data_IF_505978547625
#
_entry.id   IF_505978547625
#
_cell.length_a   1.000
_cell.length_b   1.000
_cell.length_c   1.000
_cell.angle_alpha   90.00
_cell.angle_beta   90.00
_cell.angle_gamma   90.00
#
_symmetry.space_group_name_H-M   'P 1'
#
loop_
_entity.id
_entity.type
_entity.pdbx_description
1 polymer ?
#
# COMPACT_ATOMS: atom_id res chain seq x y z
N UNK A 1 -54.28 -15.17 -45.61
CA UNK A 1 -53.10 -15.01 -45.52
C UNK A 1 -52.72 -14.47 -44.03
N UNK A 2 -51.46 -15.15 -43.82
CA UNK A 2 -50.93 -14.96 -42.36
C UNK A 2 -50.35 -13.60 -41.89
N UNK A 3 -50.32 -13.14 -40.64
CA UNK A 3 -49.31 -12.48 -39.96
C UNK A 3 -49.40 -12.82 -38.31
N UNK A 4 -48.09 -12.87 -38.27
CA UNK A 4 -47.41 -13.67 -36.80
C UNK A 4 -46.45 -12.22 -36.23
N UNK A 5 -46.88 -11.45 -35.63
CA UNK A 5 -46.41 -10.69 -35.22
C UNK A 5 -45.09 -11.36 -33.85
N UNK A 6 -43.70 -10.74 -33.54
CA UNK A 6 -42.90 -11.28 -33.28
C UNK A 6 -42.97 -10.74 -31.73
N UNK A 7 -42.59 -11.89 -30.86
CA UNK A 7 -42.09 -11.12 -29.56
C UNK A 7 -41.01 -10.86 -29.48
N UNK A 8 -40.88 -9.35 -28.98
CA UNK A 8 -39.69 -8.63 -28.77
C UNK A 8 -39.22 -9.20 -27.29
N UNK A 9 -38.22 -10.38 -26.90
CA UNK A 9 -37.70 -10.39 -25.70
C UNK A 9 -36.07 -9.39 -26.06
N UNK A 10 -36.91 -8.12 -25.72
CA UNK A 10 -35.61 -7.09 -25.68
C UNK A 10 -35.60 -6.73 -24.23
N UNK A 11 -34.54 -7.33 -23.12
CA UNK A 11 -34.59 -6.75 -22.03
C UNK A 11 -33.64 -7.50 -20.89
N UNK A 12 -32.93 -8.53 -21.72
CA UNK A 12 -31.93 -9.29 -20.72
C UNK A 12 -30.31 -8.42 -20.92
N UNK A 13 -29.81 -7.90 -21.87
CA UNK A 13 -28.50 -7.38 -22.77
C UNK A 13 -28.58 -6.04 -21.69
N UNK A 14 -29.17 -5.63 -21.06
CA UNK A 14 -28.88 -3.98 -20.48
C UNK A 14 -28.74 -3.94 -18.95
N UNK A 15 -29.16 -5.61 -18.54
CA UNK A 15 -28.72 -6.04 -17.05
C UNK A 15 -27.07 -6.68 -16.92
N UNK A 16 -26.84 -7.28 -17.58
CA UNK A 16 -25.40 -7.78 -17.52
C UNK A 16 -24.31 -6.39 -18.32
N UNK A 17 -24.62 -5.72 -18.64
CA UNK A 17 -23.44 -4.75 -19.19
C UNK A 17 -23.52 -3.17 -17.97
N UNK A 18 -24.48 -2.91 -17.40
CA UNK A 18 -24.54 -2.78 -15.93
C UNK A 18 -23.63 -3.33 -14.48
N UNK A 19 -23.84 -4.73 -14.41
CA UNK A 19 -23.35 -5.24 -13.69
C UNK A 19 -21.93 -5.15 -14.08
N UNK A 20 -21.47 -5.23 -15.29
CA UNK A 20 -19.86 -5.01 -15.70
C UNK A 20 -19.27 -3.51 -15.33
N UNK A 21 -20.08 -2.73 -15.39
CA UNK A 21 -20.03 -1.17 -15.38
C UNK A 21 -19.81 -1.35 -13.36
N UNK A 22 -20.62 -1.83 -12.69
CA UNK A 22 -20.60 -1.69 -11.32
C UNK A 22 -19.07 -2.83 -11.11
N UNK A 23 -18.88 -3.77 -11.68
CA UNK A 23 -17.68 -4.59 -11.40
C UNK A 23 -16.04 -4.28 -11.60
N UNK A 24 -16.39 -2.64 -12.90
CA UNK A 24 -15.41 -2.46 -13.19
C UNK A 24 -15.08 -0.91 -12.24
N UNK A 25 -15.88 -0.29 -11.79
CA UNK A 25 -15.77 0.80 -10.50
C UNK A 25 -15.32 0.02 -9.36
N UNK A 26 -15.46 -1.22 -9.21
CA UNK A 26 -14.77 -2.03 -7.70
C UNK A 26 -13.15 -2.33 -7.70
N UNK A 27 -12.82 -2.41 -9.19
CA UNK A 27 -11.04 -3.02 -9.90
C UNK A 27 -10.50 -2.09 -8.96
N UNK A 28 -10.76 -0.49 -8.83
CA UNK A 28 -9.41 0.32 -8.66
C UNK A 28 -9.63 0.87 -7.26
N UNK A 29 -9.24 1.18 -6.42
CA UNK A 29 -9.10 1.71 -5.21
C UNK A 29 -8.62 3.06 -5.69
N UNK A 30 -9.82 4.59 -5.31
CA UNK A 30 -9.19 5.83 -5.23
C UNK A 30 -8.74 6.25 -4.99
N UNK A 31 -8.06 7.70 -5.40
CA UNK A 31 -6.58 8.47 -5.14
C UNK A 31 -6.52 9.03 -3.75
N UNK A 32 -7.53 8.83 -3.03
CA UNK A 32 -7.96 9.11 -1.10
C UNK A 32 -7.80 7.84 -0.74
N UNK A 33 -7.90 7.13 -1.09
CA UNK A 33 -7.14 5.93 -0.62
C UNK A 33 -6.38 5.09 -0.65
N UNK A 34 -5.67 5.35 -1.84
CA UNK A 34 -3.70 4.71 -2.15
C UNK A 34 -3.18 6.01 -1.15
N UNK A 35 -3.33 7.50 -1.34
CA UNK A 35 -2.79 8.18 -0.52
C UNK A 35 -2.80 8.15 0.70
N UNK A 36 -4.38 7.67 1.63
CA UNK A 36 -4.11 6.90 2.98
C UNK A 36 -3.38 5.86 3.48
N UNK A 37 -3.31 4.89 2.35
CA UNK A 37 -2.46 3.50 2.18
C UNK A 37 -1.01 4.01 2.75
N UNK A 38 -0.56 4.87 1.31
CA UNK A 38 1.10 5.13 1.10
C UNK A 38 1.44 5.85 2.68
N UNK A 39 0.55 6.77 3.42
CA UNK A 39 0.61 7.59 4.32
C UNK A 39 0.54 6.34 5.61
N UNK A 40 -0.05 5.52 5.98
CA UNK A 40 0.13 4.74 6.73
C UNK A 40 0.85 3.31 7.03
N UNK A 41 1.61 3.27 5.86
CA UNK A 41 2.45 2.32 5.59
C UNK A 41 4.01 3.49 6.18
N UNK A 42 3.72 4.69 5.75
CA UNK A 42 5.05 5.69 6.21
C UNK A 42 4.86 5.71 7.62
N UNK A 43 3.72 6.10 8.14
CA UNK A 43 3.70 6.02 9.34
C UNK A 43 4.22 4.53 10.12
N UNK A 44 3.78 3.44 10.11
CA UNK A 44 4.35 2.31 10.87
C UNK A 44 5.93 2.34 10.24
N UNK A 45 6.23 2.52 9.08
CA UNK A 45 7.82 2.89 8.89
C UNK A 45 8.54 3.63 10.22
N UNK A 46 8.28 5.12 9.99
CA UNK A 46 8.45 6.14 11.47
C UNK A 46 8.21 5.36 12.71
N UNK A 47 7.26 4.56 12.71
CA UNK A 47 7.36 4.35 14.54
C UNK A 47 8.23 2.95 14.95
N UNK A 48 8.52 2.65 13.81
CA UNK A 48 9.73 1.25 13.88
C UNK A 48 11.03 2.03 14.10
N UNK A 49 11.12 2.97 13.16
CA UNK A 49 12.49 3.50 13.40
C UNK A 49 12.64 4.48 14.98
N UNK A 50 11.30 4.71 15.28
CA UNK A 50 11.67 5.41 16.47
C UNK A 50 11.96 4.41 17.86
N UNK A 51 11.14 3.49 17.65
CA UNK A 51 11.29 2.48 18.40
C UNK A 51 12.94 1.87 19.06
N UNK A 52 13.49 1.60 17.31
CA UNK A 52 14.19 1.43 17.53
C UNK A 52 15.80 2.56 18.13
N UNK A 53 15.46 3.32 17.91
CA UNK A 53 15.93 4.24 18.41
C UNK A 53 15.89 4.19 20.04
N UNK A 54 15.11 4.64 20.47
CA UNK A 54 14.71 4.23 21.93
C UNK A 54 15.35 3.15 22.50
N UNK A 55 15.02 2.39 21.81
CA UNK A 55 16.34 0.89 22.37
C UNK A 55 17.59 0.81 22.17
N UNK A 56 17.74 1.27 21.09
CA UNK A 56 19.41 1.81 21.54
C UNK A 56 19.90 2.71 22.50
N UNK A 57 19.19 3.44 22.91
CA UNK A 57 19.61 4.39 23.88
C UNK A 57 19.09 3.97 25.25
N UNK A 58 18.82 3.12 25.66
CA UNK A 58 17.96 2.02 26.95
C UNK A 58 18.78 1.01 27.13
N UNK A 59 20.08 1.14 25.89
CA UNK A 59 20.79 -0.13 26.04
C UNK A 59 19.57 -1.71 25.54
N UNK A 60 18.49 -2.11 25.28
CA UNK A 60 17.46 -2.80 25.07
C UNK A 60 17.86 -3.53 23.50
N UNK A 61 16.82 -4.79 23.60
CA UNK A 61 16.82 -5.12 21.92
C UNK A 61 16.54 -4.84 21.06
N UNK A 62 17.12 -4.71 19.85
CA UNK A 62 16.56 -3.74 18.87
C UNK A 62 15.37 -4.81 17.72
N UNK A 63 16.03 -6.03 17.83
CA UNK A 63 15.60 -7.26 16.73
C UNK A 63 14.11 -7.58 16.36
N UNK A 64 13.04 -7.69 17.13
CA UNK A 64 11.94 -7.28 17.06
C UNK A 64 11.27 -5.96 16.30
N UNK A 65 11.79 -4.96 16.13
CA UNK A 65 11.48 -3.26 15.75
C UNK A 65 12.34 -3.26 14.36
N UNK A 66 13.31 -4.35 14.26
CA UNK A 66 13.99 -4.21 13.17
C UNK A 66 13.25 -5.15 12.09
N UNK A 67 13.12 -6.28 12.83
CA UNK A 67 12.07 -7.38 11.97
C UNK A 67 10.92 -6.89 10.77
N UNK A 68 9.83 -5.54 11.95
CA UNK A 68 8.79 -5.29 11.58
C UNK A 68 9.04 -4.51 11.07
N UNK A 69 10.04 -3.44 10.80
CA UNK A 69 10.63 -2.26 9.94
C UNK A 69 10.94 -2.77 8.86
N UNK A 70 11.95 -3.92 8.78
CA UNK A 70 11.88 -4.85 7.45
C UNK A 70 10.83 -4.97 6.64
N UNK A 71 9.70 -5.43 7.52
CA UNK A 71 8.41 -6.10 6.94
C UNK A 71 7.80 -5.05 6.47
N UNK A 72 7.96 -3.62 7.20
CA UNK A 72 7.25 -2.53 6.46
C UNK A 72 7.56 -1.50 5.49
N UNK A 73 8.97 -2.02 4.88
CA UNK A 73 9.69 -1.59 3.72
C UNK A 73 9.60 -2.47 2.58
N UNK A 74 9.40 -4.03 3.04
CA UNK A 74 8.89 -4.67 2.08
C UNK A 74 7.19 -4.56 1.80
N UNK A 75 6.75 -4.39 2.30
CA UNK A 75 5.24 -3.73 1.67
C UNK A 75 4.99 -3.11 0.48
N UNK A 76 4.46 -3.89 -0.09
CA UNK A 76 4.20 -2.71 -1.72
C UNK A 76 3.71 -1.30 -1.39
N UNK A 77 4.10 -0.31 -2.09
CA UNK A 77 3.49 1.00 -1.95
C UNK A 77 2.35 1.07 -2.88
N UNK A 78 1.50 1.76 -2.44
CA UNK A 78 0.36 2.24 -3.01
C UNK A 78 1.09 3.83 -4.12
N UNK A 79 0.87 3.88 -5.39
CA UNK A 79 1.20 5.05 -6.51
C UNK A 79 0.35 5.59 -5.85
N UNK A 80 0.87 7.51 -5.79
CA UNK A 80 -0.15 8.44 -5.56
C UNK A 80 0.66 9.34 -6.49
N UNK A 81 -0.82 10.25 -7.11
CA UNK A 81 -0.20 10.80 -8.19
C UNK A 81 0.05 12.51 -7.60
N UNK A 82 0.52 12.63 -6.48
CA UNK A 82 1.21 13.84 -5.47
C UNK A 82 2.65 13.83 -5.51
N UNK A 83 2.73 14.28 -6.02
CA UNK A 83 4.70 13.92 -6.37
C UNK A 83 5.39 14.80 -5.14
N UNK A 84 4.93 15.49 -4.38
CA UNK A 84 5.25 16.09 -3.09
C UNK A 84 5.17 15.37 -2.06
N UNK A 85 4.06 14.85 -2.24
CA UNK A 85 3.97 13.48 -1.26
C UNK A 85 4.88 11.81 -1.08
N UNK A 86 5.10 12.02 -2.82
CA UNK A 86 6.15 10.69 -3.47
C UNK A 86 7.51 10.73 -2.71
N UNK A 87 7.78 12.69 -3.08
CA UNK A 87 9.13 12.79 -2.66
C UNK A 87 9.18 11.68 -0.96
N UNK A 88 8.64 12.51 0.14
CA UNK A 88 8.50 12.32 1.06
C UNK A 88 8.52 11.00 1.39
N UNK A 89 7.75 10.24 0.58
CA UNK A 89 7.66 8.75 0.68
C UNK A 89 8.67 8.13 0.30
N UNK A 90 9.49 8.19 -0.72
CA UNK A 90 11.14 7.77 -1.15
C UNK A 90 11.96 8.46 -0.02
N UNK A 91 11.93 9.30 0.47
CA UNK A 91 12.56 9.88 1.70
C UNK A 91 12.20 9.01 2.59
N UNK A 92 11.78 8.36 3.58
CA UNK A 92 11.35 7.63 4.41
C UNK A 92 11.80 6.17 4.24
N UNK A 93 11.62 6.04 3.13
CA UNK A 93 12.29 4.79 2.70
C UNK A 93 13.86 4.64 2.48
N UNK A 94 14.13 5.29 2.12
CA UNK A 94 15.55 5.63 2.07
C UNK A 94 16.46 5.79 3.24
N UNK A 95 16.07 6.27 4.18
CA UNK A 95 16.34 6.15 5.50
C UNK A 95 15.87 5.24 5.94
N UNK A 96 14.84 4.76 6.33
CA UNK A 96 14.69 3.31 6.95
C UNK A 96 15.63 2.15 6.11
N UNK A 97 15.59 2.14 4.59
CA UNK A 97 16.92 0.98 3.89
C UNK A 97 18.27 1.25 4.69
N UNK A 98 18.80 2.60 4.97
CA UNK A 98 20.07 3.15 5.70
C UNK A 98 20.24 2.17 7.18
N UNK A 99 19.08 2.51 7.75
CA UNK A 99 19.22 2.25 9.11
C UNK A 99 19.06 0.40 9.08
N UNK A 100 18.57 -0.05 8.63
CA UNK A 100 18.60 -2.06 8.26
C UNK A 100 19.59 -2.19 7.57
N UNK A 101 20.61 -1.43 6.77
CA UNK A 101 21.93 -1.83 6.49
C UNK A 101 23.07 -1.52 7.41
N UNK A 102 22.73 -0.63 8.04
CA UNK A 102 23.19 0.18 9.56
C UNK A 102 23.52 -1.04 10.95
N UNK A 103 22.40 -1.32 10.92
CA UNK A 103 22.22 -2.57 12.14
C UNK A 103 22.68 -4.19 11.45
N UNK A 104 22.25 -4.13 10.81
CA UNK A 104 23.04 -5.52 10.09
C UNK A 104 24.57 -5.51 10.22
N UNK A 105 25.20 -4.20 9.51
CA UNK A 105 26.25 -3.93 9.95
C UNK A 105 26.75 -4.46 11.59
N UNK A 106 26.23 -3.50 11.85
CA UNK A 106 26.90 -3.75 13.41
C UNK A 106 26.46 -5.18 14.02
N UNK A 107 25.69 -5.89 13.57
CA UNK A 107 25.26 -7.19 13.85
C UNK A 107 26.36 -8.44 13.44
N UNK A 108 27.41 -8.18 12.42
CA UNK A 108 28.31 -8.81 11.69
C UNK A 108 29.48 -8.27 12.42
N UNK A 109 29.98 -6.97 12.80
CA UNK A 109 30.59 -6.58 13.60
C UNK A 109 31.08 -7.31 15.20
N UNK A 110 30.25 -7.79 15.81
CA UNK A 110 29.65 -8.07 17.11
C UNK A 110 30.20 -9.85 17.18
#
# INVERSE_FOLDING_TARGET
SRESAPSAKAGAVGGVSSVDALLALQATEGPLERRRRAMGRASRILDRLDEIKLSMLGGGATGAALQDLAQAVREERAETDDTGLEGVLNEIETRAAVELAKAEMGRVAA
#
